data_IF_520574552984
#
_entry.id   IF_520574552984
#
_cell.length_a   1.000
_cell.length_b   1.000
_cell.length_c   1.000
_cell.angle_alpha   90.00
_cell.angle_beta   90.00
_cell.angle_gamma   90.00
#
_symmetry.space_group_name_H-M   'P 1'
#
loop_
_entity.id
_entity.type
_entity.pdbx_description
1 polymer ?
#
# COMPACT_ATOMS: atom_id res chain seq x y z
N UNK A 1 -39.35 -10.75 -50.56
CA UNK A 1 -37.66 -10.55 -50.29
C UNK A 1 -37.27 -10.31 -49.12
N UNK A 2 -36.55 -11.14 -48.38
CA UNK A 2 -35.98 -11.15 -47.14
C UNK A 2 -34.60 -11.09 -46.94
N UNK A 3 -34.36 -10.30 -46.25
CA UNK A 3 -32.90 -9.55 -45.76
C UNK A 3 -33.04 -10.23 -44.49
N UNK A 4 -32.49 -11.27 -43.59
CA UNK A 4 -32.06 -12.36 -42.46
C UNK A 4 -31.08 -11.15 -41.94
N UNK A 5 -31.02 -10.92 -40.74
CA UNK A 5 -30.32 -9.35 -39.86
C UNK A 5 -30.23 -10.76 -39.22
N UNK A 6 -28.66 -11.54 -39.07
CA UNK A 6 -28.00 -12.42 -38.34
C UNK A 6 -28.10 -11.88 -37.06
N UNK A 7 -28.58 -12.51 -36.04
CA UNK A 7 -28.56 -12.41 -35.21
C UNK A 7 -27.06 -13.16 -34.52
N UNK A 8 -26.04 -12.09 -34.21
CA UNK A 8 -24.57 -12.45 -33.46
C UNK A 8 -24.85 -12.33 -32.05
N UNK A 9 -24.47 -13.39 -31.56
CA UNK A 9 -24.61 -13.84 -30.14
C UNK A 9 -23.27 -13.11 -29.96
N UNK A 10 -23.03 -11.95 -29.52
CA UNK A 10 -21.81 -11.82 -28.79
C UNK A 10 -21.39 -12.78 -27.30
N UNK A 11 -21.08 -13.44 -27.54
CA UNK A 11 -19.89 -14.32 -26.77
C UNK A 11 -19.08 -13.08 -25.75
N UNK A 12 -18.94 -12.83 -24.66
CA UNK A 12 -18.08 -11.97 -23.80
C UNK A 12 -16.77 -13.15 -23.19
N UNK A 13 -15.79 -13.32 -24.61
CA UNK A 13 -14.88 -13.97 -24.13
C UNK A 13 -13.85 -12.99 -23.42
N UNK A 14 -13.76 -12.82 -22.37
CA UNK A 14 -12.43 -12.30 -21.43
C UNK A 14 -10.80 -13.09 -22.21
N UNK A 15 -10.11 -12.61 -23.00
CA UNK A 15 -9.42 -12.49 -23.19
C UNK A 15 -8.16 -12.19 -23.38
N UNK A 16 -7.14 -12.58 -22.13
CA UNK A 16 -5.89 -12.19 -21.31
C UNK A 16 -5.02 -11.36 -22.45
N UNK A 17 -4.99 -10.15 -22.38
CA UNK A 17 -4.23 -9.40 -23.40
C UNK A 17 -2.51 -9.46 -22.13
N UNK A 18 -1.79 -10.13 -22.41
CA UNK A 18 -0.22 -9.72 -21.83
C UNK A 18 0.23 -9.04 -22.96
N UNK A 19 0.32 -7.92 -22.74
CA UNK A 19 1.82 -6.88 -23.24
C UNK A 19 3.14 -6.99 -22.63
N UNK A 20 4.05 -7.88 -23.29
CA UNK A 20 5.42 -7.65 -23.11
C UNK A 20 5.66 -6.54 -24.01
N UNK A 21 6.26 -5.43 -23.93
CA UNK A 21 7.44 -4.59 -24.41
C UNK A 21 7.41 -3.33 -23.74
N UNK A 22 8.84 -2.82 -23.06
CA UNK A 22 9.82 -2.85 -23.66
C UNK A 22 10.10 -1.61 -24.82
N UNK A 23 10.48 -0.44 -24.16
CA UNK A 23 11.47 0.57 -24.09
C UNK A 23 12.19 1.35 -23.58
N UNK A 24 13.53 1.00 -23.39
CA UNK A 24 14.68 1.61 -22.80
C UNK A 24 15.08 2.67 -23.67
N UNK A 25 15.65 4.00 -22.99
CA UNK A 25 16.30 5.29 -23.31
C UNK A 25 16.27 6.62 -22.27
N UNK A 26 16.89 6.09 -21.34
CA UNK A 26 16.39 6.93 -20.39
C UNK A 26 17.18 6.84 -18.60
N UNK A 27 17.36 5.30 -18.62
CA UNK A 27 17.42 4.54 -17.40
C UNK A 27 18.43 5.36 -16.43
N UNK A 28 19.24 5.67 -17.06
CA UNK A 28 20.35 5.91 -15.31
C UNK A 28 19.77 6.81 -14.56
N UNK A 29 19.03 8.08 -14.58
CA UNK A 29 18.18 8.87 -13.85
C UNK A 29 17.23 8.33 -13.12
N UNK A 30 16.50 7.72 -14.27
CA UNK A 30 15.19 7.08 -13.79
C UNK A 30 15.18 5.60 -12.98
N UNK A 31 16.26 4.87 -13.12
CA UNK A 31 16.46 4.07 -12.27
C UNK A 31 17.15 4.37 -10.64
N UNK A 32 18.26 5.53 -10.95
CA UNK A 32 18.63 5.84 -9.73
C UNK A 32 17.22 6.53 -8.80
N UNK A 33 16.49 7.32 -9.74
CA UNK A 33 15.40 7.74 -8.86
C UNK A 33 14.61 7.07 -8.49
N UNK A 34 14.26 5.92 -8.78
CA UNK A 34 13.46 4.59 -8.82
C UNK A 34 14.17 3.71 -7.46
N UNK A 35 15.33 3.71 -7.61
CA UNK A 35 15.87 2.92 -6.62
C UNK A 35 16.26 3.94 -5.55
N UNK A 36 16.27 5.12 -5.54
CA UNK A 36 16.07 6.05 -4.05
C UNK A 36 14.73 5.83 -3.25
N UNK A 37 13.91 5.88 -4.08
CA UNK A 37 12.40 6.05 -3.82
C UNK A 37 12.04 4.65 -3.33
N UNK A 38 12.68 3.24 -4.06
CA UNK A 38 12.67 1.70 -3.10
C UNK A 38 12.96 2.42 -2.00
N UNK A 39 14.67 2.44 -1.33
CA UNK A 39 14.90 2.86 -0.54
C UNK A 39 14.92 3.81 0.82
N UNK A 40 13.66 4.48 0.04
CA UNK A 40 13.04 5.64 1.01
C UNK A 40 12.06 4.59 1.88
N UNK A 41 10.67 4.14 0.50
CA UNK A 41 10.34 3.13 1.18
C UNK A 41 10.07 2.08 1.78
N UNK A 42 11.38 1.58 1.82
CA UNK A 42 11.89 0.53 2.77
C UNK A 42 12.29 0.90 4.59
N UNK A 43 13.11 2.00 4.00
CA UNK A 43 13.97 2.96 5.49
C UNK A 43 12.28 3.39 6.16
N UNK A 44 11.32 3.40 5.97
CA UNK A 44 10.27 4.21 6.29
C UNK A 44 9.40 2.75 7.19
N UNK A 45 9.65 2.24 6.26
CA UNK A 45 9.10 0.55 6.48
C UNK A 45 9.70 -0.09 8.20
N UNK A 46 10.95 -0.35 8.26
CA UNK A 46 11.95 -0.15 8.98
C UNK A 46 11.64 0.40 10.32
N UNK A 47 11.39 2.16 9.68
CA UNK A 47 11.38 2.78 10.73
C UNK A 47 9.88 2.67 11.51
N UNK A 48 8.89 2.38 10.59
CA UNK A 48 7.39 1.99 11.58
C UNK A 48 7.27 0.40 12.23
N UNK A 49 8.05 -0.44 11.55
CA UNK A 49 8.55 -1.41 12.79
C UNK A 49 9.10 -1.30 14.40
N UNK A 50 10.41 -0.54 13.86
CA UNK A 50 10.71 0.13 14.88
C UNK A 50 10.24 0.48 15.85
N UNK A 51 9.02 1.40 15.19
CA UNK A 51 8.34 2.86 16.30
C UNK A 51 7.65 1.39 16.99
N UNK A 52 6.75 0.59 16.34
CA UNK A 52 5.91 -0.02 16.86
C UNK A 52 6.99 -1.17 18.06
N UNK A 53 7.90 -1.99 17.67
CA UNK A 53 8.37 -2.41 18.46
C UNK A 53 9.40 -1.66 19.72
N UNK A 54 9.50 -0.27 19.63
CA UNK A 54 9.85 0.29 21.05
C UNK A 54 8.40 0.61 21.64
N UNK A 55 7.37 0.71 21.02
CA UNK A 55 5.96 0.87 22.35
C UNK A 55 5.54 -0.46 23.20
N UNK A 56 5.86 -1.49 22.84
CA UNK A 56 5.67 -2.68 23.35
C UNK A 56 6.89 -3.17 24.28
N UNK A 57 7.77 -2.50 24.40
CA UNK A 57 9.04 -2.22 25.03
C UNK A 57 10.58 -3.22 24.72
N UNK A 58 10.01 -3.63 23.29
CA UNK A 58 10.80 -4.68 22.65
C UNK A 58 12.52 -3.59 21.74
N UNK A 59 13.06 -3.38 22.89
CA UNK A 59 14.19 -1.99 22.61
C UNK A 59 15.24 -2.84 21.70
N UNK A 60 16.05 -3.82 21.82
CA UNK A 60 16.82 -4.45 21.16
C UNK A 60 15.88 -4.94 19.40
N UNK A 61 15.11 -5.22 19.79
CA UNK A 61 14.81 -5.34 18.33
C UNK A 61 14.17 -4.20 17.24
N UNK A 62 13.95 -2.98 18.12
CA UNK A 62 13.81 -1.93 17.79
C UNK A 62 15.39 -1.22 17.08
N UNK A 63 16.13 -1.39 18.23
CA UNK A 63 17.29 -0.66 17.60
C UNK A 63 18.05 -1.86 15.65
N UNK A 64 17.69 -2.67 15.85
CA UNK A 64 18.09 -3.66 14.56
C UNK A 64 17.13 -2.80 12.93
N UNK A 65 15.68 -2.40 13.88
CA UNK A 65 14.79 -2.28 12.47
C UNK A 65 15.27 -0.71 12.35
N UNK A 66 15.30 0.13 13.54
CA UNK A 66 15.61 1.80 13.11
C UNK A 66 17.44 1.53 12.47
N UNK A 67 18.48 0.76 13.05
CA UNK A 67 19.86 0.90 12.46
C UNK A 67 19.69 0.89 10.44
N UNK A 68 18.96 -0.48 10.09
CA UNK A 68 18.46 -1.10 8.87
C UNK A 68 17.82 0.11 7.75
N UNK A 69 16.59 0.82 8.42
CA UNK A 69 16.40 2.41 8.46
C UNK A 69 17.33 3.47 8.27
N UNK A 70 18.24 3.22 8.82
CA UNK A 70 19.56 4.50 8.90
C UNK A 70 20.53 4.50 7.76
N UNK A 71 21.13 3.15 7.57
CA UNK A 71 21.14 2.62 6.60
C UNK A 71 21.26 2.85 5.10
N UNK A 72 19.81 2.82 4.87
CA UNK A 72 19.08 3.48 3.80
C UNK A 72 19.20 4.57 3.60
N UNK A 73 18.45 5.69 4.35
CA UNK A 73 18.13 7.08 3.73
C UNK A 73 18.86 7.81 4.57
N UNK A 74 19.94 7.33 5.85
CA UNK A 74 20.76 8.58 6.77
C UNK A 74 20.13 9.34 7.27
N UNK A 75 18.60 9.13 7.68
CA UNK A 75 18.09 10.25 8.04
C UNK A 75 18.19 10.79 9.33
N UNK A 76 18.33 12.15 9.71
CA UNK A 76 18.79 12.14 11.01
C UNK A 76 17.86 11.78 11.82
N UNK A 77 16.59 12.24 11.57
CA UNK A 77 15.42 11.62 12.71
C UNK A 77 15.53 10.10 13.68
N UNK A 78 16.17 9.07 12.67
CA UNK A 78 16.27 7.77 13.16
C UNK A 78 17.31 8.10 14.43
N UNK A 79 18.61 8.72 14.16
CA UNK A 79 19.32 8.35 15.42
C UNK A 79 18.87 9.33 16.92
N UNK A 80 17.80 10.15 16.76
CA UNK A 80 16.80 10.23 17.80
C UNK A 80 16.15 9.07 17.96
N UNK A 81 15.80 8.48 17.14
CA UNK A 81 14.99 6.80 17.59
C UNK A 81 15.61 6.05 18.37
N UNK A 82 16.87 5.69 17.85
CA UNK A 82 18.03 5.07 18.02
C UNK A 82 18.66 5.30 19.85
N UNK A 83 18.76 6.74 19.60
CA UNK A 83 18.85 6.78 20.95
C UNK A 83 18.15 6.94 22.09
N UNK A 84 16.73 6.91 21.49
CA UNK A 84 15.67 6.56 22.89
C UNK A 84 15.93 4.99 23.14
N UNK A 85 15.75 4.22 22.16
CA UNK A 85 15.54 2.68 22.29
C UNK A 85 17.26 2.61 23.18
N UNK A 86 18.37 3.18 23.08
CA UNK A 86 19.70 2.96 24.21
C UNK A 86 19.27 3.33 25.27
N UNK A 87 18.54 4.74 25.39
CA UNK A 87 18.16 5.36 27.17
C UNK A 87 17.12 4.12 27.56
N UNK A 88 16.17 4.00 27.18
CA UNK A 88 15.27 2.59 27.69
C UNK A 88 16.28 1.33 28.29
N UNK A 89 17.42 0.97 27.43
CA UNK A 89 18.24 -0.23 27.78
C UNK A 89 18.70 0.35 28.52
N UNK A 90 19.43 1.30 29.19
CA UNK A 90 20.23 2.07 30.21
C UNK A 90 21.46 1.72 29.46
N UNK A 91 21.18 1.80 28.38
CA UNK A 91 23.17 2.10 27.55
C UNK A 91 23.42 3.43 27.35
N UNK A 92 23.64 4.18 28.01
CA UNK A 92 23.61 6.12 28.23
C UNK A 92 24.82 6.71 27.73
N UNK A 93 26.34 5.22 27.02
CA UNK A 93 26.71 6.04 26.05
C UNK A 93 26.25 6.32 25.01
N UNK A 94 26.08 5.07 24.38
CA UNK A 94 25.48 4.72 22.87
C UNK A 94 24.37 6.29 23.12
N UNK A 95 23.22 5.83 23.90
CA UNK A 95 22.36 6.98 23.84
C UNK A 95 23.13 8.31 23.90
N UNK A 96 23.95 8.70 24.43
CA UNK A 96 24.70 10.10 24.67
C UNK A 96 25.17 10.32 23.33
N UNK A 97 25.86 9.61 22.92
CA UNK A 97 26.33 9.53 21.13
C UNK A 97 25.83 9.88 19.96
N UNK A 98 24.39 9.21 19.86
CA UNK A 98 23.35 9.08 19.40
C UNK A 98 22.80 10.98 19.51
N UNK A 99 22.24 10.72 20.83
CA UNK A 99 21.50 12.46 20.69
C UNK A 99 22.80 13.51 20.11
N UNK A 100 23.83 13.42 20.56
CA UNK A 100 25.23 14.21 20.06
C UNK A 100 25.12 14.31 18.65
N UNK A 101 24.93 13.45 17.78
CA UNK A 101 24.99 12.57 16.22
C UNK A 101 23.86 13.65 15.23
N UNK A 102 22.36 13.25 16.34
CA UNK A 102 21.37 14.42 16.31
C UNK A 102 21.35 15.62 15.88
N UNK A 103 22.25 16.07 17.46
CA UNK A 103 22.03 18.19 17.28
C UNK A 103 22.71 18.39 16.63
N UNK A 104 23.83 17.79 15.83
CA UNK A 104 25.44 18.27 14.89
C UNK A 104 24.44 17.70 13.55
N UNK A 105 23.54 17.04 13.28
CA UNK A 105 22.72 16.64 12.18
C UNK A 105 21.93 17.26 11.93
N UNK A 106 21.13 18.18 12.65
CA UNK A 106 19.97 18.56 12.73
C UNK A 106 19.71 19.83 13.74
N UNK A 107 20.77 20.84 13.58
CA UNK A 107 20.82 21.61 14.53
C UNK A 107 19.38 22.84 15.59
N UNK A 108 18.64 23.00 14.07
CA UNK A 108 17.60 23.35 14.27
C UNK A 108 16.00 22.65 14.92
N UNK A 109 16.43 21.65 15.45
CA UNK A 109 15.13 20.75 15.97
C UNK A 109 14.33 21.71 17.20
N UNK A 110 12.80 21.84 17.15
CA UNK A 110 12.22 22.22 18.57
C UNK A 110 12.78 21.78 19.72
N UNK A 111 12.97 20.33 20.08
CA UNK A 111 13.17 19.78 21.36
C UNK A 111 14.41 19.91 21.47
N UNK A 112 15.45 20.40 21.07
CA UNK A 112 16.75 20.65 20.94
C UNK A 112 17.60 20.80 22.61
N UNK A 113 16.44 21.64 23.44
CA UNK A 113 17.10 21.92 25.04
C UNK A 113 16.55 20.74 25.81
N UNK A 114 15.45 19.72 25.37
CA UNK A 114 15.04 18.79 26.09
C UNK A 114 16.03 17.88 26.20
N UNK A 115 16.87 17.55 24.56
CA UNK A 115 17.73 16.75 24.17
C UNK A 115 18.75 16.87 24.68
N UNK A 116 19.57 18.19 25.31
CA UNK A 116 20.96 18.31 26.16
C UNK A 116 20.16 18.34 27.59
N UNK A 117 19.36 18.56 27.86
CA UNK A 117 19.05 17.63 29.80
C UNK A 117 19.09 16.78 29.38
N UNK A 118 18.62 16.03 29.18
CA UNK A 118 18.97 14.47 28.51
C UNK A 118 19.99 13.43 28.86
N UNK A 119 20.84 14.69 27.64
CA UNK A 119 22.29 13.65 27.67
C UNK A 119 23.11 14.04 29.00
N UNK A 120 22.75 15.17 29.97
CA UNK A 120 22.96 16.30 31.57
C UNK A 120 22.76 14.78 32.11
N UNK A 121 21.50 14.72 32.15
CA UNK A 121 21.44 13.34 33.04
C UNK A 121 21.80 11.87 32.60
N UNK A 122 21.77 11.55 31.36
CA UNK A 122 22.87 10.70 31.28
C UNK A 122 24.25 10.36 31.59
N UNK A 123 24.72 11.36 31.56
CA UNK A 123 26.18 11.63 31.99
C UNK A 123 26.64 12.06 33.38
N UNK A 124 25.71 12.26 34.32
CA UNK A 124 25.63 12.52 35.66
C UNK A 124 25.06 10.87 36.08
N UNK A 125 24.92 9.96 35.77
CA UNK A 125 24.52 8.31 36.03
C UNK A 125 26.05 7.32 35.74
N UNK A 126 26.44 8.12 34.84
CA UNK A 126 27.63 7.59 34.13
C UNK A 126 28.81 7.63 35.26
N UNK A 127 28.29 9.14 36.17
CA UNK A 127 29.99 9.36 37.13
C UNK A 127 30.89 10.24 36.62
N UNK A 128 31.94 10.60 37.22
CA UNK A 128 33.09 10.95 36.46
C UNK A 128 34.03 10.18 35.85
N UNK A 129 34.44 10.42 35.37
CA UNK A 129 35.26 9.54 33.88
C UNK A 129 36.59 8.45 35.02
N UNK A 130 37.09 9.05 35.61
CA UNK A 130 38.14 8.71 36.85
C UNK A 130 37.41 7.21 37.68
N UNK A 131 36.40 7.45 37.98
CA UNK A 131 35.43 6.15 38.78
C UNK A 131 35.25 5.52 38.13
N UNK A 132 35.03 5.57 36.71
CA UNK A 132 34.37 4.81 36.02
C UNK A 132 35.96 3.48 35.83
N UNK A 133 37.43 4.85 35.40
CA UNK A 133 38.29 4.04 35.12
C UNK A 133 39.13 2.83 36.07
N UNK A 134 38.80 3.61 37.48
CA UNK A 134 39.22 2.71 38.72
C UNK A 134 38.06 1.65 39.00
N UNK A 135 36.88 1.80 38.45
CA UNK A 135 36.42 0.39 37.93
C UNK A 135 36.44 -0.68 37.49
N UNK A 136 37.12 -0.21 36.38
CA UNK A 136 37.71 -1.14 35.41
C UNK A 136 39.05 -1.73 35.81
N UNK A 137 39.89 -0.64 36.50
CA UNK A 137 41.51 -0.98 36.90
C UNK A 137 41.75 -1.84 38.19
N UNK A 138 40.44 -1.59 39.01
CA UNK A 138 40.50 -2.49 39.85
C UNK A 138 40.26 -4.00 39.55
N UNK A 139 41.60 -4.54 40.33
CA UNK A 139 41.85 -6.60 40.40
C UNK A 139 40.55 -6.86 41.21
N UNK A 140 39.91 -7.13 40.97
CA UNK A 140 38.62 -7.84 41.57
C UNK A 140 39.52 -8.92 42.78
N UNK A 141 38.92 -8.22 43.49
CA UNK A 141 39.37 -9.23 45.09
C UNK A 141 39.11 -10.84 44.77
N UNK A 142 39.97 -11.52 45.16
CA UNK A 142 39.64 -13.19 44.93
C UNK A 142 38.44 -13.88 45.08
N UNK A 143 37.36 -14.11 43.98
CA UNK A 143 36.35 -14.82 43.76
C UNK A 143 36.50 -15.77 44.99
N UNK A 144 35.77 -16.23 45.43
CA UNK A 144 35.92 -17.66 45.96
C UNK A 144 35.78 -18.80 45.38
N UNK A 145 37.01 -19.93 45.94
CA UNK A 145 37.68 -20.86 44.91
C UNK A 145 36.46 -21.55 44.15
N UNK A 146 36.70 -21.79 42.97
CA UNK A 146 35.61 -22.09 41.96
C UNK A 146 35.35 -23.66 42.13
N UNK A 147 34.37 -23.75 42.65
CA UNK A 147 33.59 -25.01 42.50
C UNK A 147 33.15 -24.96 40.81
N UNK A 148 33.94 -26.12 40.31
CA UNK A 148 33.22 -27.03 39.36
C UNK A 148 31.90 -27.02 39.57
N UNK A 149 30.96 -25.67 38.88
CA UNK A 149 29.62 -26.41 38.97
C UNK A 149 29.53 -27.60 37.98
N UNK A 150 28.73 -28.57 38.21
CA UNK A 150 28.70 -29.73 37.21
C UNK A 150 27.82 -28.48 35.92
N UNK A 151 27.90 -28.86 34.78
CA UNK A 151 27.80 -27.58 33.68
C UNK A 151 25.84 -28.42 34.11
N UNK A 152 25.34 -26.77 33.98
CA UNK A 152 24.57 -26.65 34.25
C UNK A 152 23.88 -26.97 32.36
N UNK A 153 22.95 -28.02 32.89
CA UNK A 153 22.53 -28.91 31.50
C UNK A 153 21.94 -27.81 30.32
N UNK A 154 22.43 -27.91 29.22
CA UNK A 154 22.20 -26.64 28.05
C UNK A 154 20.90 -25.77 28.33
N UNK A 155 20.54 -24.57 28.61
CA UNK A 155 19.39 -24.33 28.23
C UNK A 155 18.50 -24.86 27.26
N UNK A 156 17.37 -25.81 27.41
CA UNK A 156 16.36 -26.79 26.41
C UNK A 156 16.60 -25.45 25.64
N UNK A 157 16.89 -26.37 24.23
CA UNK A 157 16.89 -25.71 22.90
C UNK A 157 15.32 -24.27 22.77
N UNK A 158 16.04 -22.95 22.95
CA UNK A 158 15.02 -22.21 22.89
C UNK A 158 14.46 -22.86 21.64
N UNK A 159 13.30 -23.07 22.59
CA UNK A 159 11.89 -23.20 20.36
C UNK A 159 11.95 -21.77 20.29
N UNK A 160 12.04 -22.33 18.86
CA UNK A 160 12.48 -20.58 18.02
C UNK A 160 10.59 -20.13 18.65
N UNK A 161 11.21 -18.45 18.81
CA UNK A 161 9.58 -17.91 19.52
C UNK A 161 8.93 -18.55 18.16
N UNK A 162 7.79 -19.02 18.35
CA UNK A 162 6.62 -19.47 17.45
C UNK A 162 6.90 -18.39 16.19
N UNK A 163 7.79 -19.31 14.94
CA UNK A 163 8.24 -18.74 13.96
C UNK A 163 6.78 -18.06 13.28
N UNK A 164 6.44 -16.49 13.35
CA UNK A 164 5.00 -16.33 12.90
C UNK A 164 5.72 -16.31 11.58
N UNK A 165 4.68 -17.47 10.67
CA UNK A 165 5.23 -18.40 9.48
C UNK A 165 5.88 -16.99 8.34
N UNK A 166 6.82 -16.74 7.91
CA UNK A 166 7.21 -16.10 6.74
C UNK A 166 5.97 -16.11 5.70
N UNK A 167 5.29 -14.89 6.24
CA UNK A 167 4.21 -14.51 5.56
C UNK A 167 2.64 -14.37 5.85
N UNK A 168 3.03 -14.34 7.16
CA UNK A 168 1.51 -13.92 8.20
C UNK A 168 1.73 -12.41 7.88
N UNK A 169 0.40 -12.08 7.45
CA UNK A 169 0.22 -10.66 7.15
C UNK A 169 0.71 -9.56 6.28
N UNK A 170 1.61 -10.27 5.48
CA UNK A 170 2.45 -9.68 4.58
C UNK A 170 1.87 -9.45 3.21
N UNK A 171 2.34 -8.26 2.51
CA UNK A 171 2.33 -8.51 1.49
C UNK A 171 3.12 -8.59 -0.15
N UNK A 172 3.90 -10.25 0.09
CA UNK A 172 4.85 -10.62 0.09
C UNK A 172 4.59 -11.59 -1.21
N UNK A 173 5.08 -11.24 -2.80
CA UNK A 173 5.21 -11.91 -4.05
C UNK A 173 3.70 -11.20 -4.90
N UNK A 174 3.10 -12.75 -5.15
CA UNK A 174 1.93 -12.05 -6.08
C UNK A 174 0.51 -11.61 -5.10
N UNK A 175 -0.39 -10.85 -5.43
CA UNK A 175 -1.80 -10.48 -5.07
C UNK A 175 -2.63 -10.40 -5.69
N UNK A 176 -4.15 -10.94 -5.65
CA UNK A 176 -4.99 -10.87 -5.97
C UNK A 176 -6.39 -9.99 -5.33
N UNK A 177 -6.72 -8.95 -5.70
CA UNK A 177 -7.67 -8.21 -5.58
C UNK A 177 -9.16 -8.61 -5.95
N UNK A 178 -9.99 -8.83 -5.23
CA UNK A 178 -11.55 -8.62 -6.06
C UNK A 178 -12.67 -7.11 -5.23
N UNK A 179 -13.02 -6.89 -5.75
CA UNK A 179 -13.81 -5.48 -5.66
C UNK A 179 -15.48 -5.81 -6.23
N UNK A 180 -15.91 -5.44 -4.96
CA UNK A 180 -17.53 -5.25 -5.60
C UNK A 180 -18.27 -3.92 -4.61
N UNK A 181 -19.39 -3.15 -5.46
CA UNK A 181 -19.09 -2.01 -4.83
C UNK A 181 -20.63 -1.15 -4.78
N UNK A 182 -21.20 -0.83 -4.30
CA UNK A 182 -22.21 0.47 -4.75
C UNK A 182 -21.94 1.87 -4.93
N UNK A 183 -22.08 2.19 -6.29
CA UNK A 183 -21.64 3.30 -7.07
C UNK A 183 -22.34 4.68 -7.41
N UNK A 184 -22.22 5.56 -7.58
CA UNK A 184 -22.92 6.71 -8.08
C UNK A 184 -22.11 6.85 -9.31
N UNK A 185 -22.77 6.33 -10.55
CA UNK A 185 -22.44 6.36 -12.00
C UNK A 185 -22.74 7.81 -12.90
N UNK A 186 -22.24 8.61 -13.03
CA UNK A 186 -22.35 9.92 -13.62
C UNK A 186 -21.51 10.07 -15.36
N UNK A 187 -22.42 10.02 -16.26
CA UNK A 187 -22.21 10.70 -17.73
C UNK A 187 -22.32 12.00 -18.24
N UNK A 188 -21.18 12.43 -18.29
CA UNK A 188 -21.77 13.60 -19.26
C UNK A 188 -21.51 13.69 -20.42
N UNK A 189 -22.01 14.56 -21.34
CA UNK A 189 -21.90 14.56 -22.70
C UNK A 189 -21.22 16.20 -23.06
N UNK A 190 -19.77 16.26 -23.12
CA UNK A 190 -19.15 17.60 -23.43
C UNK A 190 -19.86 18.99 -24.03
N UNK A 191 -20.18 18.55 -25.50
CA UNK A 191 -20.64 19.51 -26.28
C UNK A 191 -22.41 19.66 -26.10
N UNK A 192 -23.34 18.72 -25.97
CA UNK A 192 -24.83 18.80 -26.23
C UNK A 192 -25.39 19.14 -24.55
N UNK A 193 -24.04 18.87 -23.35
CA UNK A 193 -25.18 19.11 -22.01
C UNK A 193 -25.62 17.96 -21.81
N UNK A 194 -25.58 17.22 -22.24
CA UNK A 194 -26.88 15.55 -22.05
C UNK A 194 -25.65 15.36 -20.72
N UNK A 195 -26.65 15.24 -19.69
CA UNK A 195 -25.79 14.40 -18.11
C UNK A 195 -27.34 13.21 -17.56
N UNK A 196 -26.29 12.01 -17.66
CA UNK A 196 -26.91 10.72 -16.45
C UNK A 196 -26.61 10.35 -15.55
N UNK A 197 -27.13 10.38 -14.96
CA UNK A 197 -26.13 10.41 -12.99
C UNK A 197 -27.49 9.13 -12.99
N UNK A 198 -26.99 8.37 -11.70
CA UNK A 198 -27.46 7.58 -10.49
C UNK A 198 -26.75 6.25 -10.01
N UNK A 199 -27.60 5.47 -9.18
CA UNK A 199 -26.92 4.65 -8.70
C UNK A 199 -26.25 3.18 -9.36
N UNK A 200 -25.64 2.19 -9.29
CA UNK A 200 -24.46 1.62 -9.98
C UNK A 200 -24.22 0.51 -9.19
N UNK A 201 -23.53 -0.37 -9.95
CA UNK A 201 -22.78 -1.71 -9.33
C UNK A 201 -21.02 -1.59 -9.95
N UNK A 202 -20.57 -1.40 -9.06
CA UNK A 202 -19.12 -1.65 -9.80
C UNK A 202 -18.69 -3.00 -9.31
N UNK A 203 -17.31 -3.35 -10.48
CA UNK A 203 -17.19 -4.64 -9.87
C UNK A 203 -15.50 -4.13 -10.74
N UNK A 204 -14.48 -4.88 -9.88
CA UNK A 204 -13.21 -4.70 -10.28
C UNK A 204 -12.29 -6.01 -9.92
N UNK A 205 -11.40 -6.50 -10.75
CA UNK A 205 -9.74 -7.15 -10.38
C UNK A 205 -8.79 -6.98 -10.73
N UNK A 206 -8.10 -6.92 -9.72
CA UNK A 206 -6.81 -6.61 -9.86
C UNK A 206 -5.79 -7.62 -9.73
N UNK A 207 -4.41 -7.92 -10.62
CA UNK A 207 -3.76 -9.01 -10.33
C UNK A 207 -2.18 -7.96 -10.27
N UNK A 208 -1.54 -8.18 -9.08
CA UNK A 208 0.07 -7.88 -9.12
C UNK A 208 0.87 -8.60 -8.36
N UNK A 209 1.81 -7.54 -8.17
CA UNK A 209 3.34 -8.07 -7.38
C UNK A 209 3.84 -7.16 -6.13
N UNK A 210 3.80 -7.45 -5.22
CA UNK A 210 4.76 -6.87 -3.86
C UNK A 210 6.38 -6.40 -4.71
N UNK A 211 6.47 -5.16 -4.76
CA UNK A 211 7.56 -5.09 -5.10
C UNK A 211 8.30 -4.85 -3.87
N UNK A 212 7.91 -4.72 -2.84
CA UNK A 212 8.39 -4.23 -1.60
C UNK A 212 7.13 -4.86 -0.52
N UNK A 213 6.77 -5.45 1.06
CA UNK A 213 5.80 -5.27 1.48
C UNK A 213 4.76 -4.46 1.99
N UNK A 214 5.46 -3.11 1.72
CA UNK A 214 4.17 -2.06 1.43
C UNK A 214 3.76 -1.54 -0.28
N UNK A 215 4.48 -1.73 -1.03
CA UNK A 215 4.21 -1.28 -2.58
C UNK A 215 4.17 -2.22 -3.38
N UNK A 216 3.03 -2.47 -3.97
CA UNK A 216 2.82 -3.62 -5.09
C UNK A 216 2.12 -2.62 -6.73
N UNK A 217 2.73 -3.38 -7.61
CA UNK A 217 2.13 -3.09 -8.87
C UNK A 217 1.05 -3.92 -9.28
N UNK A 218 0.00 -3.50 -10.18
CA UNK A 218 -0.26 -4.49 -10.38
C UNK A 218 -1.01 -4.32 -11.81
N UNK A 219 -1.88 -5.04 -12.66
CA UNK A 219 -3.00 -4.99 -14.05
C UNK A 219 -4.37 -4.57 -13.13
N UNK A 220 -4.93 -3.79 -13.63
CA UNK A 220 -6.58 -4.24 -13.00
C UNK A 220 -7.57 -4.16 -14.66
N UNK A 221 -8.56 -4.93 -13.81
CA UNK A 221 -10.02 -4.16 -14.97
C UNK A 221 -10.98 -3.87 -14.00
N UNK A 222 -11.74 -3.41 -14.35
CA UNK A 222 -12.84 -2.67 -13.15
C UNK A 222 -14.13 -2.30 -14.01
N UNK A 223 -15.34 -2.20 -13.81
CA UNK A 223 -16.30 -2.05 -14.59
C UNK A 223 -17.51 -1.15 -13.48
N UNK A 224 -18.32 -0.13 -13.86
CA UNK A 224 -19.39 0.42 -12.98
C UNK A 224 -20.10 0.67 -13.76
N UNK A 225 -21.53 0.14 -13.79
CA UNK A 225 -22.72 -0.17 -14.59
C UNK A 225 -23.95 -0.10 -14.07
N UNK A 226 -25.07 0.69 -14.51
CA UNK A 226 -26.24 1.40 -14.46
C UNK A 226 -27.06 1.35 -15.37
N UNK A 227 -27.94 0.25 -14.37
CA UNK A 227 -29.61 0.14 -15.58
C UNK A 227 -30.60 0.96 -14.75
N UNK A 228 -31.57 1.32 -16.16
CA UNK A 228 -32.57 2.37 -15.86
C UNK A 228 -33.68 2.36 -16.74
N UNK A 229 -34.63 2.14 -15.99
CA UNK A 229 -35.58 1.72 -17.02
C UNK A 229 -36.83 3.16 -17.10
N UNK A 230 -36.74 3.41 -18.25
CA UNK A 230 -37.14 4.99 -18.76
C UNK A 230 -38.95 4.97 -18.91
N UNK A 231 -39.24 3.77 -19.04
CA UNK A 231 -41.08 4.07 -19.28
C UNK A 231 -41.02 1.95 -19.05
N UNK A 232 -42.55 1.72 -19.73
CA UNK A 232 -42.94 0.53 -19.12
C UNK A 232 -42.41 -0.52 -20.54
N UNK A 233 -41.66 -0.22 -21.53
CA UNK A 233 -41.18 -0.59 -22.37
C UNK A 233 -39.51 -0.42 -22.64
N UNK A 234 -39.43 0.33 -21.83
CA UNK A 234 -37.71 1.16 -22.63
C UNK A 234 -36.82 1.23 -21.12
N UNK A 235 -35.98 0.49 -21.50
CA UNK A 235 -35.11 -0.32 -20.17
C UNK A 235 -33.46 0.68 -20.66
N UNK A 236 -32.38 1.22 -19.97
CA UNK A 236 -31.53 2.04 -20.55
C UNK A 236 -30.22 1.67 -19.44
N UNK A 237 -29.19 0.80 -20.40
CA UNK A 237 -28.32 0.63 -19.36
C UNK A 237 -26.71 1.53 -19.79
N UNK A 238 -25.70 1.72 -18.76
CA UNK A 238 -24.59 2.85 -19.27
C UNK A 238 -23.48 1.73 -18.39
N UNK A 239 -22.67 1.62 -19.22
CA UNK A 239 -21.59 1.03 -18.87
C UNK A 239 -20.20 2.11 -18.71
N UNK A 240 -19.36 1.60 -17.58
CA UNK A 240 -18.35 2.70 -17.64
C UNK A 240 -17.21 1.54 -16.70
N UNK A 241 -16.02 1.45 -17.54
CA UNK A 241 -15.02 0.45 -17.02
C UNK A 241 -13.90 0.97 -18.08
N UNK A 242 -12.88 -0.14 -17.84
CA UNK A 242 -11.35 -0.15 -18.34
C UNK A 242 -10.43 -1.39 -18.17
N UNK A 243 -9.54 -1.29 -18.61
CA UNK A 243 -8.52 -1.81 -18.69
C UNK A 243 -7.65 -1.41 -18.30
N UNK A 244 -6.53 -1.80 -17.22
CA UNK A 244 -5.34 -0.43 -16.53
C UNK A 244 -3.69 -1.48 -15.83
N UNK A 245 -3.17 -0.15 -15.17
CA UNK A 245 -2.07 -1.10 -14.51
C UNK A 245 -1.96 0.62 -13.75
N UNK A 246 -1.50 0.00 -12.48
CA UNK A 246 -0.96 0.60 -11.19
C UNK A 246 -0.65 0.51 -9.78
N UNK A 247 -0.68 1.63 -8.99
CA UNK A 247 -0.07 0.98 -8.02
C UNK A 247 -0.60 1.00 -6.42
N UNK A 248 -0.52 -0.06 -5.76
CA UNK A 248 -1.01 0.20 -4.64
C UNK A 248 -0.03 0.47 -3.13
N UNK A 249 -0.28 1.37 -2.38
CA UNK A 249 0.84 1.37 -1.23
C UNK A 249 -0.36 1.19 -0.12
N UNK A 250 0.72 0.33 0.99
CA UNK A 250 -0.46 -0.04 2.20
C UNK A 250 0.80 0.60 3.19
N UNK A 251 0.21 1.65 4.02
CA UNK A 251 0.69 2.01 5.65
C UNK A 251 0.45 1.24 6.28
N UNK A 252 1.90 0.36 6.54
CA UNK A 252 1.75 -0.66 7.75
C UNK A 252 2.05 -0.58 9.12
N UNK A 253 1.59 -0.59 9.88
CA UNK A 253 1.14 -2.22 9.85
C UNK A 253 -0.27 -2.15 9.92
N UNK A 254 -1.19 -0.65 9.62
CA UNK A 254 -2.65 -0.70 9.76
C UNK A 254 -3.45 -1.42 8.68
N UNK A 255 -3.06 -1.84 7.76
CA UNK A 255 -2.69 -2.17 6.29
C UNK A 255 -4.14 -1.35 5.85
N UNK A 256 -3.91 -0.05 5.65
CA UNK A 256 -4.76 0.86 4.87
C UNK A 256 -3.82 0.81 3.71
N UNK A 257 -4.50 0.97 2.81
CA UNK A 257 -4.07 1.01 1.20
C UNK A 257 -4.66 2.45 0.48
N UNK A 258 -3.59 3.05 -0.20
CA UNK A 258 -3.53 3.81 -1.64
C UNK A 258 -3.51 3.36 -2.50
N UNK A 259 -4.59 2.98 -3.68
CA UNK A 259 -4.45 3.13 -5.02
C UNK A 259 -4.81 3.87 -6.30
N UNK A 260 -3.36 3.77 -7.20
CA UNK A 260 -3.80 4.77 -8.19
C UNK A 260 -3.73 3.73 -9.74
N UNK A 261 -4.20 3.88 -10.70
CA UNK A 261 -3.96 3.31 -11.58
C UNK A 261 -4.30 4.19 -12.88
N UNK A 262 -3.87 3.78 -14.07
CA UNK A 262 -4.29 4.46 -15.20
C UNK A 262 -5.24 3.25 -16.32
N UNK A 263 -5.99 4.01 -16.44
CA UNK A 263 -6.98 2.80 -17.71
C UNK A 263 -7.14 3.12 -18.99
N UNK A 264 -7.21 2.44 -19.99
CA UNK A 264 -7.70 2.07 -20.85
C UNK A 264 -9.43 1.91 -21.16
N UNK A 265 -9.68 3.32 -21.08
CA UNK A 265 -11.39 3.11 -20.62
C UNK A 265 -12.42 2.43 -21.75
N UNK A 266 -13.42 2.12 -21.62
CA UNK A 266 -14.37 1.63 -22.18
C UNK A 266 -15.62 2.37 -22.07
N UNK A 267 -16.55 2.87 -22.99
CA UNK A 267 -18.25 3.48 -22.14
C UNK A 267 -18.99 2.87 -23.12
N UNK A 268 -20.40 2.04 -22.75
CA UNK A 268 -20.64 1.71 -23.27
C UNK A 268 -22.24 2.31 -22.76
N UNK A 269 -23.55 2.43 -23.67
CA UNK A 269 -24.77 2.56 -23.72
C UNK A 269 -25.64 1.74 -24.60
N UNK A 270 -26.56 1.06 -24.11
CA UNK A 270 -27.15 0.21 -24.46
C UNK A 270 -28.38 0.38 -24.33
N UNK A 271 -30.08 0.80 -25.22
CA UNK A 271 -30.97 0.75 -25.10
C UNK A 271 -31.94 -0.10 -25.69
N UNK A 272 -32.79 -0.50 -24.95
CA UNK A 272 -33.45 -1.73 -25.02
C UNK A 272 -35.08 -1.21 -25.05
N UNK A 273 -35.75 -1.55 -26.15
CA UNK A 273 -37.45 -0.60 -26.29
C UNK A 273 -38.15 -1.80 -27.25
N UNK A 274 -39.27 -2.01 -25.81
CA UNK A 274 -40.23 -3.51 -26.62
C UNK A 274 -41.35 -2.35 -27.37
N UNK A 275 -41.45 -2.44 -28.12
CA UNK A 275 -42.60 -1.86 -28.91
C UNK A 275 -43.70 -3.43 -29.53
N UNK A 276 -45.35 -3.27 -29.29
CA UNK A 276 -46.06 -4.44 -29.61
C UNK A 276 -45.30 -5.61 -29.55
N UNK A 277 -44.42 -6.23 -28.51
CA UNK A 277 -43.82 -7.05 -28.40
C UNK A 277 -42.81 -7.65 -29.40
N UNK A 278 -42.11 -6.72 -30.12
CA UNK A 278 -41.10 -6.69 -30.50
C UNK A 278 -39.87 -5.44 -30.02
N UNK A 279 -38.59 -6.33 -29.64
CA UNK A 279 -37.96 -5.94 -28.45
C UNK A 279 -36.93 -5.27 -29.57
N UNK A 280 -36.38 -4.05 -29.75
CA UNK A 280 -35.27 -3.16 -30.42
C UNK A 280 -34.31 -2.92 -29.42
N UNK A 281 -32.92 -3.30 -29.45
CA UNK A 281 -32.02 -2.88 -28.99
C UNK A 281 -30.85 -1.53 -29.42
N UNK A 282 -30.62 -1.19 -29.57
CA UNK A 282 -29.95 0.06 -29.50
C UNK A 282 -28.22 0.14 -28.78
N UNK A 283 -27.74 -0.12 -29.62
CA UNK A 283 -26.50 -0.14 -28.90
C UNK A 283 -25.20 0.61 -29.26
N UNK A 284 -25.05 1.60 -28.74
CA UNK A 284 -23.39 2.52 -28.89
C UNK A 284 -22.40 2.29 -27.75
N UNK A 285 -21.34 1.84 -29.06
CA UNK A 285 -19.80 1.33 -28.75
C UNK A 285 -18.78 2.84 -28.89
N UNK A 286 -18.17 2.60 -27.74
CA UNK A 286 -17.05 3.85 -27.18
C UNK A 286 -16.16 3.44 -27.99
N UNK A 287 -15.53 4.00 -28.76
CA UNK A 287 -14.13 4.84 -29.08
C UNK A 287 -13.25 4.84 -27.71
N UNK A 288 -12.30 3.72 -27.82
CA UNK A 288 -11.47 3.49 -26.77
C UNK A 288 -10.82 5.28 -25.67
N UNK A 289 -11.06 5.27 -24.48
CA UNK A 289 -10.76 6.08 -24.04
C UNK A 289 -9.34 6.16 -22.88
N UNK A 290 -9.09 7.45 -22.25
CA UNK A 290 -8.44 7.02 -21.19
C UNK A 290 -9.08 7.60 -19.82
N UNK A 291 -8.95 6.76 -18.35
CA UNK A 291 -8.85 6.60 -17.63
C UNK A 291 -8.48 6.71 -16.13
N UNK A 292 -8.42 7.35 -15.31
CA UNK A 292 -8.05 6.57 -13.60
C UNK A 292 -8.98 5.95 -12.66
N UNK A 293 -8.20 5.21 -11.94
CA UNK A 293 -9.36 4.69 -10.99
C UNK A 293 -7.98 5.01 -9.46
N UNK A 294 -9.18 5.38 -8.78
CA UNK A 294 -8.14 5.82 -7.21
C UNK A 294 -9.21 4.94 -6.28
N UNK A 295 -8.44 4.57 -4.89
CA UNK A 295 -9.24 3.78 -4.24
C UNK A 295 -8.22 4.03 -3.15
N UNK A 296 -8.89 3.86 -2.03
CA UNK A 296 -8.76 3.83 -0.28
C UNK A 296 -9.52 3.17 0.24
N UNK A 297 -8.49 2.60 0.87
CA UNK A 297 -9.00 0.98 1.23
C UNK A 297 -8.71 0.84 2.59
N UNK A 298 -9.36 -0.30 3.55
CA UNK A 298 -8.94 -0.52 5.17
C UNK A 298 -8.80 -2.28 4.45
N UNK A 299 -8.03 -2.75 5.13
CA UNK A 299 -7.86 -4.22 5.03
C UNK A 299 -8.00 -5.31 6.20
N UNK A 300 -8.41 -6.37 6.41
CA UNK A 300 -8.15 -7.05 7.88
C UNK A 300 -8.16 -7.80 7.51
N UNK A 301 -6.93 -8.71 7.68
CA UNK A 301 -7.12 -9.92 7.83
C UNK A 301 -7.56 -11.15 8.24
N UNK A 302 -8.73 -12.33 6.96
CA UNK A 302 -9.32 -13.21 7.98
C UNK A 302 -8.93 -14.32 7.50
N UNK A 303 -7.34 -14.61 7.23
CA UNK A 303 -6.96 -15.78 7.07
C UNK A 303 -5.00 -15.54 7.32
N UNK A 304 -4.28 -16.14 6.90
CA UNK A 304 -2.45 -15.44 6.34
C UNK A 304 -2.41 -15.33 5.59
N UNK A 305 -3.37 -15.41 4.34
CA UNK A 305 -3.53 -14.97 2.97
C UNK A 305 -4.56 -13.91 2.27
N UNK A 306 -5.89 -14.17 3.08
CA UNK A 306 -6.60 -13.27 2.65
C UNK A 306 -6.91 -12.59 3.74
N UNK A 307 -7.12 -11.17 3.27
CA UNK A 307 -7.44 -10.05 3.46
C UNK A 307 -9.18 -9.69 2.78
N UNK A 308 -10.27 -9.13 3.84
CA UNK A 308 -11.15 -8.42 3.27
C UNK A 308 -11.34 -7.44 4.11
N UNK A 309 -11.45 -6.54 3.25
CA UNK A 309 -11.35 -5.18 3.25
C UNK A 309 -13.06 -4.07 2.80
N UNK A 310 -13.04 -2.56 3.07
CA UNK A 310 -13.68 -1.61 2.28
C UNK A 310 -12.63 -0.55 1.91
N UNK A 311 -13.37 -0.13 1.03
CA UNK A 311 -12.59 0.77 0.12
C UNK A 311 -13.55 1.92 -0.27
N UNK A 312 -13.18 3.16 -0.43
CA UNK A 312 -13.84 4.09 -1.57
C UNK A 312 -12.96 4.06 -3.09
N UNK A 313 -14.15 4.16 -3.59
CA UNK A 313 -13.23 3.86 -5.09
C UNK A 313 -13.99 4.91 -5.46
N UNK A 314 -13.00 5.51 -7.04
CA UNK A 314 -13.57 6.34 -8.06
C UNK A 314 -12.94 6.05 -9.19
N UNK A 315 -13.50 5.64 -9.83
CA UNK A 315 -13.13 5.95 -11.64
C UNK A 315 -13.79 7.40 -12.46
N UNK A 316 -12.77 7.55 -13.56
CA UNK A 316 -12.93 8.45 -14.17
C UNK A 316 -12.41 8.09 -15.79
N UNK A 317 -13.47 7.89 -16.90
CA UNK A 317 -13.01 7.66 -18.01
C UNK A 317 -13.66 9.01 -19.15
N UNK A 318 -12.62 9.19 -19.80
CA UNK A 318 -13.19 10.23 -20.63
C UNK A 318 -13.05 9.22 -22.15
N UNK A 319 -14.01 9.55 -23.13
CA UNK A 319 -14.34 8.65 -23.87
C UNK A 319 -14.80 9.31 -25.53
N UNK A 320 -14.60 9.02 -26.27
CA UNK A 320 -15.14 9.21 -27.83
C UNK A 320 -16.33 8.38 -28.19
N UNK A 321 -17.65 8.90 -28.39
CA UNK A 321 -18.93 7.91 -28.98
C UNK A 321 -19.46 8.53 -29.65
N UNK A 322 -19.95 7.81 -31.28
CA UNK A 322 -20.48 8.26 -32.32
C UNK A 322 -19.64 9.73 -32.51
N UNK A 323 -18.52 10.00 -32.51
CA UNK A 323 -17.98 11.81 -32.94
C UNK A 323 -18.24 12.76 -31.31
N UNK A 324 -19.22 12.33 -30.15
CA UNK A 324 -18.60 13.21 -29.28
C UNK A 324 -17.96 12.80 -27.94
N UNK A 325 -17.77 13.66 -27.51
CA UNK A 325 -16.98 13.28 -25.83
C UNK A 325 -17.52 13.24 -25.09
N UNK A 326 -17.41 12.14 -24.60
CA UNK A 326 -18.00 11.82 -22.90
C UNK A 326 -17.11 11.67 -21.74
N UNK A 327 -17.27 12.38 -20.80
CA UNK A 327 -16.90 11.80 -19.28
C UNK A 327 -17.62 11.11 -18.58
N UNK A 328 -17.22 9.77 -18.13
CA UNK A 328 -17.48 9.00 -17.22
C UNK A 328 -17.11 9.09 -15.46
N UNK A 329 -17.63 9.42 -14.67
CA UNK A 329 -17.22 9.24 -13.80
C UNK A 329 -18.13 8.24 -12.71
N UNK A 330 -17.30 7.07 -11.42
CA UNK A 330 -18.45 6.69 -11.19
C UNK A 330 -16.88 6.55 -9.78
N UNK A 331 -18.32 6.50 -8.51
CA UNK A 331 -17.31 6.46 -7.29
C UNK A 331 -18.40 6.22 -6.21
N UNK A 332 -17.66 5.42 -5.14
CA UNK A 332 -18.60 4.96 -3.86
C UNK A 332 -18.05 3.96 -3.05
N UNK A 333 -18.82 3.05 -2.35
CA UNK A 333 -17.82 2.10 -1.81
C UNK A 333 -17.87 0.73 -1.99
N UNK A 334 -16.97 0.26 -1.87
CA UNK A 334 -16.28 -1.36 -2.30
C UNK A 334 -16.07 -2.14 -1.31
N UNK A 335 -16.68 -3.03 -0.97
CA UNK A 335 -15.86 -4.61 -0.54
C UNK A 335 -15.03 -5.09 -0.96
N UNK A 336 -13.48 -5.39 -0.44
CA UNK A 336 -12.26 -5.90 -0.79
C UNK A 336 -12.17 -7.42 -0.34
N UNK A 337 -11.71 -8.52 -1.07
CA UNK A 337 -11.21 -9.28 -1.07
C UNK A 337 -10.03 -9.48 -1.49
N UNK A 338 -8.65 -9.64 -0.95
CA UNK A 338 -7.72 -9.67 -1.46
C UNK A 338 -6.31 -10.86 -0.89
N UNK A 339 -6.37 -11.71 -1.98
CA UNK A 339 -5.22 -12.48 -1.58
C UNK A 339 -3.89 -12.04 -1.28
N UNK A 340 -2.81 -12.43 -0.76
CA UNK A 340 -1.42 -12.64 -0.69
C UNK A 340 -0.45 -14.06 -0.36
#
# INVERSE_FOLDING_TARGET
MSKGSKTRRVVLIFGGLVLASGLGAGTGAKAHAASAVTAAVEAQERASRGRALYDIGHFEEAIAEFEAAYQLTEEPALLYNLAQCHRRLEHAREAIALYRRYLTLAPGVPNRREIEERISDLERSLGPPEELAERTLSPRAPSTPWVPRAAAPSPPPRLPAPSRDPGFHTHDGWFLRLLVGLHRVSVNERRAGASRVGAGVASGVAFGYALLPSLAAFGEVGVAARSETTGPTNESRTTVGGVGAGLTYYVLPYNVYVSASLLYGIMEFSTETTVAGVTTTRESSSTSGVGTHLSLGKEWWASANWGVGVALDLYAVEAEVEGSTWAGTSGGVAFSATFN
#
